data_IF_372655896427
#
_entry.id   IF_372655896427
#
_cell.length_a   1.000
_cell.length_b   1.000
_cell.length_c   1.000
_cell.angle_alpha   90.00
_cell.angle_beta   90.00
_cell.angle_gamma   90.00
#
_symmetry.space_group_name_H-M   'P 1'
#
loop_
_entity.id
_entity.type
_entity.pdbx_description
1 polymer ?
#
# COMPACT_ATOMS: atom_id res chain seq x y z
N UNK A 1 2.49 2.73 -19.04
CA UNK A 1 3.47 2.91 -17.59
C UNK A 1 3.75 1.90 -16.84
N UNK A 2 5.37 1.58 -16.87
CA UNK A 2 5.73 0.95 -15.67
C UNK A 2 4.89 1.10 -14.15
N UNK A 3 4.14 0.02 -13.32
CA UNK A 3 3.36 0.09 -12.03
C UNK A 3 4.61 0.62 -11.06
N UNK A 4 5.76 0.67 -11.11
CA UNK A 4 6.54 0.76 -9.82
C UNK A 4 6.90 2.72 -10.38
N UNK A 5 7.41 2.68 -11.45
CA UNK A 5 7.19 4.44 -11.91
C UNK A 5 5.80 5.02 -11.11
N UNK A 6 5.09 4.65 -11.51
CA UNK A 6 3.72 4.57 -11.45
C UNK A 6 3.41 5.23 -10.01
N UNK A 7 3.74 4.35 -9.11
CA UNK A 7 4.07 4.26 -7.81
C UNK A 7 4.90 5.07 -7.21
N UNK A 8 5.95 5.59 -7.46
CA UNK A 8 7.31 6.60 -7.25
C UNK A 8 6.48 7.77 -7.67
N UNK A 9 6.17 8.02 -8.96
CA UNK A 9 5.66 9.36 -9.05
C UNK A 9 4.06 9.25 -8.16
N UNK A 10 3.32 8.98 -7.77
CA UNK A 10 1.90 9.44 -6.83
C UNK A 10 2.68 9.30 -5.64
N UNK A 11 3.70 8.39 -4.92
CA UNK A 11 4.40 9.08 -4.04
C UNK A 11 5.51 10.46 -3.91
N UNK A 12 6.28 10.78 -4.41
CA UNK A 12 6.45 11.92 -4.71
C UNK A 12 5.30 12.92 -4.50
N UNK A 13 4.50 12.67 -6.01
CA UNK A 13 3.37 13.69 -5.65
C UNK A 13 2.80 14.17 -4.58
N UNK A 14 2.34 12.96 -3.73
CA UNK A 14 1.70 12.95 -2.58
C UNK A 14 3.01 13.47 -1.31
N UNK A 15 3.96 13.53 -1.35
CA UNK A 15 4.80 14.28 -0.50
C UNK A 15 5.09 15.98 -0.84
N UNK A 16 4.92 16.05 -2.41
CA UNK A 16 4.45 17.53 -2.60
C UNK A 16 3.93 17.95 -2.33
N UNK A 17 2.01 17.48 -2.31
CA UNK A 17 1.54 17.82 -2.21
C UNK A 17 0.78 17.97 -0.28
N UNK A 18 1.71 17.28 0.26
CA UNK A 18 1.94 17.81 2.06
C UNK A 18 2.92 18.69 1.80
N UNK A 19 3.83 18.52 1.90
CA UNK A 19 4.86 19.80 2.27
C UNK A 19 5.11 21.16 1.56
N UNK A 20 4.65 20.99 0.60
CA UNK A 20 4.32 22.37 0.18
C UNK A 20 3.29 23.09 0.06
N UNK A 21 2.17 23.05 0.74
CA UNK A 21 1.08 23.59 0.86
C UNK A 21 1.15 24.33 2.67
N UNK A 22 1.82 23.20 3.26
CA UNK A 22 2.62 23.04 4.64
C UNK A 22 3.23 24.42 5.02
N UNK A 23 4.29 24.31 3.91
CA UNK A 23 5.16 25.81 4.24
C UNK A 23 4.54 26.98 3.91
N UNK A 24 3.90 27.10 2.83
CA UNK A 24 2.96 27.85 2.06
C UNK A 24 1.83 28.26 3.21
N UNK A 25 1.13 27.39 4.02
CA UNK A 25 0.35 28.09 5.18
C UNK A 25 1.56 28.44 6.32
N UNK A 26 2.61 28.35 6.28
CA UNK A 26 3.41 28.84 7.31
C UNK A 26 4.10 30.30 7.28
N UNK A 27 3.77 30.42 6.00
CA UNK A 27 4.64 31.71 5.18
C UNK A 27 3.56 32.42 4.85
N UNK A 28 2.29 31.96 4.95
CA UNK A 28 1.20 32.98 4.73
C UNK A 28 0.94 33.79 6.70
N UNK A 29 0.85 32.50 7.22
CA UNK A 29 0.58 32.92 8.89
C UNK A 29 1.39 33.97 9.09
N UNK A 30 2.93 33.90 8.94
CA UNK A 30 4.08 34.47 9.43
C UNK A 30 4.16 35.80 8.84
N UNK A 31 3.27 35.90 7.43
CA UNK A 31 3.42 37.35 6.64
C UNK A 31 2.12 38.30 7.64
N UNK A 32 1.12 37.16 7.80
CA UNK A 32 -0.08 37.93 8.32
C UNK A 32 0.65 38.31 10.26
N UNK A 33 1.04 37.69 10.84
CA UNK A 33 1.82 38.53 12.27
C UNK A 33 2.23 39.90 12.28
N UNK A 34 3.30 39.20 11.05
CA UNK A 34 3.95 40.58 10.30
C UNK A 34 3.67 41.67 10.12
N UNK A 35 2.54 41.44 9.69
CA UNK A 35 1.58 42.57 8.97
C UNK A 35 0.96 43.00 9.90
N UNK A 36 0.36 42.39 10.94
CA UNK A 36 -0.30 42.79 12.00
C UNK A 36 0.25 43.91 13.41
N UNK A 37 2.00 43.20 13.17
CA UNK A 37 2.65 44.11 14.51
C UNK A 37 3.57 45.29 13.72
N UNK A 38 3.32 45.34 12.44
CA UNK A 38 3.88 46.61 11.63
C UNK A 38 2.73 47.63 11.91
N UNK A 39 1.66 47.52 11.41
CA UNK A 39 0.60 48.54 10.94
C UNK A 39 -0.62 48.32 12.33
N UNK A 40 -0.56 47.65 13.24
CA UNK A 40 -1.39 47.77 14.18
C UNK A 40 -3.18 48.18 13.40
N UNK A 41 -3.27 48.05 12.22
CA UNK A 41 -4.92 47.47 11.96
C UNK A 41 -4.80 46.17 10.90
N UNK A 42 -5.65 45.47 11.13
CA UNK A 42 -5.89 44.74 10.99
C UNK A 42 -7.15 45.28 9.10
N UNK A 43 -6.02 44.77 8.24
CA UNK A 43 -6.92 45.04 6.81
C UNK A 43 -7.76 44.36 6.52
N UNK A 44 -9.19 43.98 6.29
CA UNK A 44 -10.05 42.93 6.70
C UNK A 44 -10.32 42.05 5.53
N UNK A 45 -9.56 43.01 4.11
CA UNK A 45 -9.65 42.47 2.75
C UNK A 45 -8.10 41.82 2.24
N UNK A 46 -7.03 41.93 3.04
CA UNK A 46 -6.08 41.61 3.20
C UNK A 46 -6.11 39.79 3.80
N UNK A 47 -6.84 40.03 5.25
CA UNK A 47 -7.33 38.56 5.73
C UNK A 47 -7.88 37.46 5.50
N UNK A 48 -9.27 38.60 4.30
CA UNK A 48 -9.80 37.78 3.49
C UNK A 48 -9.28 37.13 1.98
N UNK A 49 -8.53 37.85 1.77
CA UNK A 49 -7.84 37.12 0.51
C UNK A 49 -6.77 36.25 0.70
N UNK A 50 -5.86 36.29 2.29
CA UNK A 50 -5.12 35.27 2.69
C UNK A 50 -6.38 33.90 3.09
N UNK A 51 -7.12 34.25 3.48
CA UNK A 51 -7.81 33.13 3.86
C UNK A 51 -8.01 32.19 2.72
N UNK A 52 -8.59 32.35 1.42
CA UNK A 52 -8.65 31.82 0.46
C UNK A 52 -7.48 31.03 0.11
N UNK A 53 -6.27 31.49 0.23
CA UNK A 53 -5.21 30.86 -0.38
C UNK A 53 -4.87 29.80 0.72
N UNK A 54 -5.11 30.04 2.09
CA UNK A 54 -4.85 29.02 3.03
C UNK A 54 -5.81 27.47 2.45
N UNK A 55 -7.16 28.38 2.70
CA UNK A 55 -8.48 26.99 2.35
C UNK A 55 -8.04 26.12 0.79
N UNK A 56 -7.46 26.91 -0.24
CA UNK A 56 -6.91 26.47 -1.01
C UNK A 56 -4.97 24.96 -0.65
N UNK A 57 -4.66 25.43 0.23
CA UNK A 57 -3.66 24.62 0.75
C UNK A 57 -4.09 23.37 1.43
N UNK A 58 -5.17 24.01 2.84
CA UNK A 58 -5.73 22.56 3.04
C UNK A 58 -6.75 21.90 2.06
N UNK A 59 -7.03 22.32 1.12
CA UNK A 59 -7.64 21.13 0.00
C UNK A 59 -6.92 20.30 -0.57
N UNK A 60 -5.52 20.63 -0.72
CA UNK A 60 -4.40 20.49 -1.37
C UNK A 60 -3.84 19.17 -0.80
N UNK A 61 -3.49 19.37 0.46
CA UNK A 61 -3.22 18.65 1.63
C UNK A 61 -3.92 17.67 2.08
N UNK A 62 -5.18 17.61 1.57
CA UNK A 62 -6.41 16.18 1.44
C UNK A 62 -6.22 15.65 0.34
N UNK A 63 -5.99 16.15 -0.95
CA UNK A 63 -5.43 15.62 -2.15
C UNK A 63 -4.40 14.88 -1.93
N UNK A 64 -3.00 15.02 -1.30
CA UNK A 64 -1.98 14.75 -1.08
C UNK A 64 -2.37 12.82 -0.36
N UNK A 65 -2.93 12.89 0.40
CA UNK A 65 -3.40 11.62 1.14
C UNK A 65 -4.66 11.15 0.07
N UNK A 66 -5.10 11.29 -0.74
CA UNK A 66 -6.07 10.39 -1.67
C UNK A 66 -4.72 9.81 -2.77
N UNK A 67 -3.91 10.89 -3.14
CA UNK A 67 -2.50 10.40 -3.89
C UNK A 67 -1.96 9.40 -3.15
N UNK A 68 -1.41 9.25 -1.66
CA UNK A 68 -1.01 8.12 -0.96
C UNK A 68 -1.80 7.09 -1.27
N UNK A 69 -2.76 6.68 -0.96
CA UNK A 69 -3.68 6.16 -0.64
C UNK A 69 -3.62 5.37 -2.04
N UNK A 70 -3.79 6.00 -3.22
CA UNK A 70 -3.35 5.19 -4.68
C UNK A 70 -2.70 4.70 -4.63
N UNK A 71 -0.87 5.07 -4.64
CA UNK A 71 0.43 4.32 -4.56
C UNK A 71 -0.14 3.78 -3.10
N UNK A 72 -0.26 3.03 -2.57
CA UNK A 72 -0.90 2.23 -1.48
C UNK A 72 -1.06 1.03 -2.42
N UNK A 73 -2.33 1.20 -3.04
CA UNK A 73 -3.23 -0.06 -4.12
C UNK A 73 -1.91 -0.11 -4.96
N UNK A 74 -1.81 0.35 -5.34
CA UNK A 74 -0.80 -0.66 -6.36
C UNK A 74 0.38 -1.46 -6.11
N UNK A 75 1.09 -0.37 -4.75
CA UNK A 75 2.02 -1.80 -4.20
C UNK A 75 0.96 -2.95 -3.67
N UNK A 76 0.04 -2.57 -2.83
CA UNK A 76 -0.80 -4.16 -2.45
C UNK A 76 -0.93 -4.97 -3.86
N UNK A 77 -1.23 -4.61 -4.91
CA UNK A 77 -1.54 -5.16 -5.69
C UNK A 77 -0.55 -5.88 -6.57
N UNK A 78 0.35 -4.88 -6.44
CA UNK A 78 1.84 -5.57 -6.99
C UNK A 78 2.54 -6.63 -6.36
N UNK A 79 2.23 -6.89 -5.20
CA UNK A 79 2.62 -7.62 -3.73
C UNK A 79 1.45 -9.00 -4.12
N UNK A 80 0.10 -8.57 -4.07
CA UNK A 80 -1.14 -9.92 -4.50
C UNK A 80 -0.42 -10.53 -6.06
N UNK A 81 0.17 -9.74 -6.85
CA UNK A 81 -0.02 -10.26 -8.37
C UNK A 81 1.46 -11.40 -8.00
N UNK A 82 2.16 -10.79 -7.61
CA UNK A 82 3.43 -11.55 -7.73
C UNK A 82 3.16 -13.02 -6.33
N UNK A 83 2.88 -12.66 -5.54
CA UNK A 83 2.39 -13.91 -4.54
C UNK A 83 1.92 -14.82 -5.30
N UNK A 84 0.46 -14.58 -6.10
CA UNK A 84 -0.29 -15.36 -7.35
C UNK A 84 0.85 -15.97 -7.87
N UNK A 85 1.36 -15.31 -8.67
CA UNK A 85 2.58 -15.62 -9.69
C UNK A 85 3.50 -16.72 -9.03
N UNK A 86 4.36 -16.15 -7.83
CA UNK A 86 5.08 -17.52 -7.37
C UNK A 86 4.80 -18.52 -6.79
N UNK A 87 3.56 -18.53 -6.12
CA UNK A 87 2.39 -19.89 -5.58
C UNK A 87 2.28 -20.65 -6.89
N UNK A 88 2.02 -20.17 -7.91
CA UNK A 88 1.54 -21.05 -9.33
C UNK A 88 2.42 -21.55 -9.82
N UNK A 89 3.42 -20.88 -9.73
CA UNK A 89 4.82 -21.25 -10.26
C UNK A 89 5.53 -22.36 -9.74
N UNK A 90 6.02 -23.53 -10.28
CA UNK A 90 6.39 -25.15 -9.67
C UNK A 90 8.12 -24.74 -10.14
N UNK A 91 8.33 -24.45 -10.96
CA UNK A 91 10.19 -24.35 -11.76
C UNK A 91 10.35 -23.07 -10.93
N UNK A 92 11.61 -23.12 -10.78
CA UNK A 92 12.64 -21.75 -10.21
C UNK A 92 12.43 -20.57 -11.85
N UNK A 93 12.06 -18.94 -11.23
CA UNK A 93 12.00 -18.35 -12.34
C UNK A 93 13.08 -17.23 -11.80
N UNK A 94 13.27 -16.85 -13.04
CA UNK A 94 14.01 -15.72 -12.81
C UNK A 94 13.44 -14.02 -13.03
N UNK A 95 14.05 -13.28 -12.11
CA UNK A 95 13.61 -11.88 -11.55
C UNK A 95 13.20 -10.99 -12.59
N UNK A 96 13.74 -11.26 -14.37
CA UNK A 96 13.80 -10.57 -15.15
C UNK A 96 12.05 -10.84 -16.10
N UNK A 97 12.00 -12.70 -15.96
CA UNK A 97 10.96 -12.73 -16.61
C UNK A 97 9.57 -12.30 -15.82
N UNK A 98 9.67 -12.90 -13.91
CA UNK A 98 8.96 -11.94 -13.26
C UNK A 98 8.91 -10.36 -13.79
N UNK A 99 9.67 -9.38 -14.02
CA UNK A 99 9.40 -8.47 -13.70
C UNK A 99 9.13 -7.35 -15.04
N UNK A 100 9.09 -8.62 -16.59
CA UNK A 100 8.45 -8.54 -17.33
C UNK A 100 6.73 -8.41 -17.35
N UNK A 101 6.60 -9.98 -16.56
CA UNK A 101 5.33 -10.36 -16.46
C UNK A 101 4.15 -9.20 -15.80
N UNK A 102 5.14 -8.82 -14.41
CA UNK A 102 4.25 -7.92 -14.03
C UNK A 102 4.28 -6.48 -14.35
N UNK A 103 5.14 -6.18 -15.35
CA UNK A 103 5.33 -4.57 -15.93
C UNK A 103 6.17 -3.80 -14.66
N UNK A 104 6.96 -4.22 -14.04
CA UNK A 104 8.14 -3.69 -12.80
C UNK A 104 8.71 -3.86 -13.28
N UNK A 105 10.03 -2.97 -12.68
CA UNK A 105 11.73 -3.09 -12.33
C UNK A 105 12.13 -4.73 -11.54
N UNK A 106 13.20 -5.26 -11.94
CA UNK A 106 14.36 -6.18 -10.94
C UNK A 106 14.08 -5.84 -9.88
N UNK A 107 14.57 -4.89 -9.94
CA UNK A 107 14.52 -3.92 -8.06
C UNK A 107 13.54 -4.44 -7.45
N UNK A 108 12.16 -3.75 -8.32
CA UNK A 108 11.46 -3.60 -7.24
C UNK A 108 10.55 -5.14 -7.04
N UNK A 109 10.66 -6.69 -8.48
CA UNK A 109 10.56 -7.59 -7.78
C UNK A 109 11.40 -8.23 -6.80
N UNK A 110 12.28 -7.62 -6.53
CA UNK A 110 13.46 -8.24 -5.54
C UNK A 110 13.09 -7.56 -4.41
N UNK A 111 12.69 -6.56 -3.84
CA UNK A 111 12.50 -5.88 -2.57
C UNK A 111 10.79 -6.09 -2.25
N UNK A 112 9.89 -6.25 -3.21
CA UNK A 112 8.77 -6.93 -2.97
C UNK A 112 8.56 -7.95 -2.57
N UNK A 113 9.48 -9.11 -3.15
CA UNK A 113 9.84 -10.36 -2.68
C UNK A 113 10.30 -10.68 -1.12
N UNK A 114 11.23 -9.70 -0.75
CA UNK A 114 12.18 -9.88 0.25
C UNK A 114 11.01 -8.99 1.47
N UNK A 115 10.13 -8.15 1.20
CA UNK A 115 8.66 -7.62 2.06
C UNK A 115 7.88 -9.12 2.40
N UNK A 116 7.10 -9.77 1.21
CA UNK A 116 6.44 -10.75 1.15
C UNK A 116 7.20 -11.56 1.80
N UNK A 117 8.52 -12.15 2.09
CA UNK A 117 9.27 -13.27 2.62
C UNK A 117 8.97 -12.93 4.18
N UNK A 118 8.89 -11.54 4.12
CA UNK A 118 9.45 -10.86 5.59
C UNK A 118 8.29 -11.02 6.46
N UNK A 119 6.80 -10.87 5.40
CA UNK A 119 5.61 -10.62 5.94
C UNK A 119 5.19 -12.40 6.37
N UNK A 120 5.73 -13.49 6.32
CA UNK A 120 6.11 -14.97 6.00
C UNK A 120 5.28 -15.67 5.03
N UNK A 121 4.54 -14.70 3.74
CA UNK A 121 4.21 -15.50 2.94
C UNK A 121 4.55 -16.38 1.89
N UNK A 122 5.97 -16.22 2.23
CA UNK A 122 6.73 -17.22 1.15
C UNK A 122 8.13 -17.60 1.98
N UNK A 123 7.84 -17.96 2.94
CA UNK A 123 8.97 -18.25 3.92
C UNK A 123 10.46 -19.30 3.44
N UNK A 124 8.94 -19.97 2.46
CA UNK A 124 10.19 -21.23 2.42
C UNK A 124 10.87 -20.95 0.56
N UNK A 125 10.60 -19.95 -0.24
CA UNK A 125 10.94 -19.75 -1.17
C UNK A 125 12.25 -19.15 -1.24
N UNK A 126 13.39 -19.34 -1.92
CA UNK A 126 14.71 -18.84 -1.98
C UNK A 126 14.76 -18.15 -3.16
N UNK A 127 16.03 -16.85 -2.97
CA UNK A 127 16.46 -16.49 -3.93
C UNK A 127 17.82 -16.58 -4.08
N UNK A 128 18.03 -17.14 -5.22
CA UNK A 128 19.43 -17.19 -5.50
C UNK A 128 20.26 -15.83 -6.04
N UNK A 129 20.96 -15.14 -5.31
CA UNK A 129 21.55 -14.07 -5.87
C UNK A 129 22.43 -14.17 -7.06
N UNK A 130 23.79 -15.56 -7.68
CA UNK A 130 24.12 -15.81 -8.21
C UNK A 130 23.52 -15.71 -9.81
N UNK A 131 22.23 -16.61 -9.55
CA UNK A 131 21.61 -16.53 -11.22
C UNK A 131 20.60 -15.82 -11.06
N UNK A 132 20.09 -14.98 -10.15
CA UNK A 132 18.57 -13.86 -10.21
C UNK A 132 17.30 -14.66 -10.10
N UNK A 133 17.40 -16.07 -9.78
CA UNK A 133 16.38 -16.43 -9.69
C UNK A 133 15.83 -16.90 -7.87
N UNK A 134 14.54 -16.80 -8.33
CA UNK A 134 13.50 -17.16 -6.72
C UNK A 134 13.15 -18.86 -7.40
N UNK A 135 13.48 -19.21 -6.46
CA UNK A 135 13.51 -20.92 -6.31
C UNK A 135 12.42 -21.52 -5.11
N UNK A 136 11.31 -22.11 -5.95
CA UNK A 136 9.85 -22.29 -5.23
C UNK A 136 10.26 -23.88 -4.56
N UNK A 137 9.15 -23.91 -3.53
CA UNK A 137 9.91 -24.92 -2.60
C UNK A 137 9.28 -26.35 -2.96
N UNK A 138 9.92 -27.29 -2.51
CA UNK A 138 9.70 -28.37 -2.37
C UNK A 138 7.89 -28.94 -2.87
N UNK A 139 7.43 -29.29 -3.74
CA UNK A 139 5.84 -29.37 -4.26
C UNK A 139 5.22 -29.83 -3.00
N UNK A 140 5.70 -30.54 -2.16
CA UNK A 140 4.87 -31.07 -0.75
C UNK A 140 4.45 -29.92 0.27
N UNK A 141 5.75 -28.84 -0.03
CA UNK A 141 5.16 -27.76 0.81
C UNK A 141 4.17 -26.25 0.12
N UNK A 142 4.14 -26.31 -0.52
CA UNK A 142 3.47 -25.58 -1.79
C UNK A 142 1.93 -25.95 -1.80
N UNK A 143 1.52 -27.33 -1.16
CA UNK A 143 0.11 -27.64 -1.36
C UNK A 143 -0.37 -26.97 0.15
N UNK A 144 0.61 -27.25 1.37
CA UNK A 144 0.66 -26.78 2.91
C UNK A 144 0.61 -25.47 2.58
N UNK A 145 1.04 -24.72 1.90
CA UNK A 145 1.02 -23.43 2.14
C UNK A 145 0.19 -22.42 1.52
N UNK A 146 -0.66 -23.26 0.28
CA UNK A 146 -2.04 -22.67 -0.35
C UNK A 146 -2.92 -22.72 -0.13
N UNK A 147 -3.34 -24.07 0.86
CA UNK A 147 -4.22 -24.62 1.87
C UNK A 147 -4.39 -23.15 3.07
N UNK A 148 -2.95 -23.59 3.82
CA UNK A 148 -2.76 -22.33 4.63
C UNK A 148 -3.22 -20.65 4.53
N UNK A 149 -3.07 -20.25 3.04
CA UNK A 149 -3.40 -18.90 2.64
C UNK A 149 -4.82 -19.30 2.48
N UNK A 150 -5.54 -19.70 1.72
CA UNK A 150 -6.79 -19.90 1.73
C UNK A 150 -7.59 -19.69 2.75
N UNK A 151 -7.05 -20.61 3.68
CA UNK A 151 -7.94 -20.72 4.84
C UNK A 151 -7.66 -19.20 5.77
N UNK A 152 -6.46 -18.58 5.47
CA UNK A 152 -6.55 -17.43 5.92
C UNK A 152 -7.19 -15.92 5.75
N UNK A 153 -7.36 -16.60 4.39
CA UNK A 153 -8.29 -15.40 3.14
C UNK A 153 -9.34 -15.67 3.90
N UNK A 154 -9.95 -17.03 3.84
CA UNK A 154 -11.30 -17.22 4.52
C UNK A 154 -11.34 -16.69 5.76
N UNK A 155 -10.80 -16.78 7.30
CA UNK A 155 -10.51 -16.21 8.10
C UNK A 155 -10.98 -14.73 7.97
N UNK A 156 -10.02 -14.21 7.07
CA UNK A 156 -10.45 -12.78 6.99
C UNK A 156 -11.10 -12.09 6.87
N UNK A 157 -11.64 -12.54 5.68
CA UNK A 157 -13.15 -12.19 4.66
C UNK A 157 -14.22 -12.43 6.29
N UNK A 158 -13.96 -13.91 6.80
CA UNK A 158 -15.23 -13.82 8.06
C UNK A 158 -15.27 -12.66 9.17
N UNK A 159 -14.06 -11.83 9.54
CA UNK A 159 -14.03 -11.07 10.35
C UNK A 159 -14.63 -9.74 9.49
N UNK A 160 -14.04 -9.88 8.58
CA UNK A 160 -14.55 -8.43 7.62
C UNK A 160 -16.31 -8.45 7.69
N UNK A 161 -16.83 -9.43 7.66
CA UNK A 161 -18.37 -9.76 7.53
C UNK A 161 -18.93 -9.41 9.05
N UNK A 162 -18.13 -10.08 10.25
CA UNK A 162 -18.35 -10.01 11.33
C UNK A 162 -17.97 -8.05 11.65
N UNK A 163 -17.01 -7.33 11.04
CA UNK A 163 -16.73 -5.87 11.82
C UNK A 163 -17.82 -5.34 10.63
N UNK A 164 -18.19 -5.47 9.82
CA UNK A 164 -19.15 -4.57 8.92
C UNK A 164 -21.12 -5.57 9.17
N UNK A 165 -20.69 -6.15 10.55
CA UNK A 165 -22.09 -6.46 11.38
C UNK A 165 -23.25 -7.23 10.50
N UNK A 166 -22.54 -7.92 9.40
CA UNK A 166 -23.66 -8.15 7.87
C UNK A 166 -23.86 -10.09 8.65
N UNK A 167 -22.94 -10.44 9.91
CA UNK A 167 -23.02 -11.81 10.26
C UNK A 167 -23.07 -11.53 11.92
N UNK A 168 -24.38 -12.69 12.39
CA UNK A 168 -23.96 -12.49 13.93
C UNK A 168 -23.07 -13.57 14.72
N UNK A 169 -22.86 -12.61 15.89
CA UNK A 169 -21.66 -13.44 16.75
C UNK A 169 -21.53 -14.93 16.89
N UNK A 170 -23.03 -15.60 16.85
CA UNK A 170 -23.27 -16.92 16.80
C UNK A 170 -23.04 -17.68 15.40
N UNK A 171 -23.55 -16.99 14.27
CA UNK A 171 -22.74 -17.27 12.64
C UNK A 171 -21.29 -17.30 12.58
N UNK A 172 -20.73 -16.30 13.21
CA UNK A 172 -19.31 -16.38 13.12
C UNK A 172 -18.53 -16.94 13.61
N UNK A 173 -18.71 -17.91 15.03
CA UNK A 173 -18.38 -18.62 15.57
C UNK A 173 -18.55 -20.53 15.09
N UNK A 174 -19.75 -20.38 14.06
CA UNK A 174 -20.08 -21.65 13.70
C UNK A 174 -19.46 -21.78 12.22
N UNK A 175 -19.72 -20.99 11.25
CA UNK A 175 -18.52 -20.74 9.91
C UNK A 175 -17.04 -20.46 10.61
N UNK A 176 -16.88 -19.87 11.70
CA UNK A 176 -15.17 -20.15 11.97
C UNK A 176 -14.92 -21.74 12.35
N UNK A 177 -15.85 -22.42 13.19
CA UNK A 177 -15.57 -23.82 13.59
C UNK A 177 -15.96 -24.59 11.96
N UNK A 178 -16.47 -24.46 11.11
CA UNK A 178 -16.66 -25.39 9.96
C UNK A 178 -15.43 -25.32 9.15
N UNK A 179 -14.53 -23.84 9.12
CA UNK A 179 -13.29 -23.83 8.48
C UNK A 179 -12.31 -24.45 8.59
N UNK A 180 -12.33 -24.11 10.11
CA UNK A 180 -11.45 -25.13 11.17
C UNK A 180 -11.56 -26.52 11.01
N UNK A 181 -12.19 -27.34 10.75
CA UNK A 181 -12.67 -28.68 10.45
C UNK A 181 -12.96 -29.16 9.15
N UNK A 182 -13.04 -28.11 8.10
CA UNK A 182 -12.59 -28.88 6.71
C UNK A 182 -11.26 -28.98 6.43
N UNK A 183 -10.42 -28.89 7.57
CA UNK A 183 -8.83 -29.27 7.19
C UNK A 183 -8.70 -30.87 7.01
N UNK A 184 -8.12 -31.11 5.27
CA UNK A 184 -7.95 -32.69 5.36
C UNK A 184 -6.72 -32.88 6.45
#
# INVERSE_FOLDING_TARGET
>A
MRRDLLKLILNISSLILLYIPLVMIFLEVFNLLRDLAITRSANLSLILNRSYSILLYFILIIFSDLVKSRSNKIAEEIETDLTGFLLSTKDKVDLKKIADHLNISENTVLTTFLKIKSKGMLKEFIFDSESKEIIPPPSSILISSAEDLILKAKLLELERLKAEGKISERAYEELKKEIERGRP
#
